data_IF_684386246929
#
_entry.id   IF_684386246929
#
_cell.length_a   1.000
_cell.length_b   1.000
_cell.length_c   1.000
_cell.angle_alpha   90.00
_cell.angle_beta   90.00
_cell.angle_gamma   90.00
#
_symmetry.space_group_name_H-M   'P 1'
#
loop_
_entity.id
_entity.type
_entity.pdbx_description
1 polymer ?
#
# COMPACT_ATOMS: atom_id res chain seq x y z
N UNK A 1 28.78 -2.55 8.75
CA UNK A 1 27.24 -2.24 8.46
C UNK A 1 26.42 -0.95 9.22
N UNK A 2 25.79 0.28 8.57
CA UNK A 2 25.15 0.71 9.37
C UNK A 2 23.71 1.06 8.70
N UNK A 3 22.61 0.27 9.49
CA UNK A 3 21.86 -0.35 9.35
C UNK A 3 20.44 -0.17 10.59
N UNK A 4 19.01 0.44 10.48
CA UNK A 4 18.58 0.10 11.22
C UNK A 4 17.69 -1.53 11.18
N UNK A 5 17.19 -1.84 12.38
CA UNK A 5 17.21 -3.57 11.94
C UNK A 5 17.18 -4.57 13.24
N UNK A 6 16.76 -6.22 12.25
CA UNK A 6 17.49 -6.86 13.12
C UNK A 6 18.10 -7.75 12.17
N UNK A 7 19.34 -8.66 13.02
CA UNK A 7 20.14 -9.48 12.39
C UNK A 7 19.50 -11.09 12.55
N UNK A 8 18.63 -11.61 13.81
CA UNK A 8 17.92 -12.69 13.36
C UNK A 8 16.62 -12.72 13.35
N UNK A 9 16.48 -13.56 13.71
CA UNK A 9 14.72 -14.49 12.67
C UNK A 9 13.62 -13.52 13.68
N UNK A 10 13.44 -12.06 13.92
CA UNK A 10 13.10 -11.29 14.34
C UNK A 10 12.27 -10.17 14.00
N UNK A 11 10.73 -9.62 13.50
CA UNK A 11 10.42 -8.68 12.72
C UNK A 11 11.15 -7.25 13.63
N UNK A 12 11.54 -6.04 12.74
CA UNK A 12 11.62 -5.02 12.91
C UNK A 12 10.19 -4.21 13.06
N UNK A 13 9.56 -3.74 14.26
CA UNK A 13 8.57 -3.08 14.72
C UNK A 13 8.70 -1.79 15.30
N UNK A 14 7.52 -0.41 14.26
CA UNK A 14 7.55 0.44 15.05
C UNK A 14 6.42 1.12 15.12
N UNK A 15 6.40 1.08 16.72
CA UNK A 15 5.05 1.31 17.54
C UNK A 15 4.75 2.75 18.05
N UNK A 16 3.71 3.30 18.08
CA UNK A 16 3.49 4.81 18.83
C UNK A 16 2.08 4.65 20.01
N UNK A 17 1.91 4.84 20.56
CA UNK A 17 1.01 4.56 21.21
C UNK A 17 0.87 3.33 22.48
N UNK A 18 1.62 2.74 22.30
CA UNK A 18 1.91 1.08 22.11
C UNK A 18 0.97 0.38 21.25
N UNK A 19 0.42 0.54 20.13
CA UNK A 19 0.66 0.10 19.07
C UNK A 19 1.40 -0.12 17.65
N UNK A 20 1.04 -0.79 17.32
CA UNK A 20 2.16 -1.23 16.06
C UNK A 20 1.64 -0.80 14.83
N UNK A 21 2.19 0.32 14.31
CA UNK A 21 2.14 0.83 12.96
C UNK A 21 2.77 0.39 12.01
N UNK A 22 3.95 0.24 12.09
CA UNK A 22 4.89 -0.22 11.03
C UNK A 22 5.71 -1.66 11.36
N UNK A 23 5.60 -2.48 10.44
CA UNK A 23 6.49 -3.74 10.38
C UNK A 23 7.23 -4.40 9.52
N UNK A 24 8.29 -4.52 9.53
CA UNK A 24 9.30 -5.44 8.07
C UNK A 24 9.45 -7.02 9.08
N UNK A 25 8.54 -8.02 8.17
CA UNK A 25 8.80 -9.75 9.51
C UNK A 25 9.97 -9.92 9.09
N UNK A 26 10.28 -11.01 9.60
CA UNK A 26 11.70 -11.51 9.95
C UNK A 26 12.16 -12.16 8.26
N UNK A 27 11.03 -12.57 7.55
CA UNK A 27 10.93 -12.52 5.75
C UNK A 27 11.19 -11.50 4.79
N UNK A 28 11.17 -10.19 5.67
CA UNK A 28 11.00 -9.23 4.66
C UNK A 28 9.30 -8.08 4.03
N UNK A 29 8.36 -9.11 4.69
CA UNK A 29 7.23 -8.45 4.29
C UNK A 29 7.30 -7.03 5.01
N UNK A 30 6.81 -6.13 4.17
CA UNK A 30 6.26 -5.15 5.12
C UNK A 30 4.85 -4.41 5.13
N UNK A 31 4.30 -4.61 6.41
CA UNK A 31 3.25 -4.20 6.83
C UNK A 31 2.71 -2.72 7.68
N UNK A 32 2.07 -2.21 6.93
CA UNK A 32 1.19 -0.98 7.70
C UNK A 32 0.12 -0.67 8.34
N UNK A 33 -0.38 -0.81 9.65
CA UNK A 33 -1.82 -0.95 10.18
C UNK A 33 -2.51 -2.86 10.24
N UNK A 34 -1.32 -3.51 9.73
CA UNK A 34 -1.49 -4.87 9.42
C UNK A 34 -0.64 -5.72 10.65
N UNK A 35 -0.32 -6.52 11.14
CA UNK A 35 0.69 -7.67 12.02
C UNK A 35 1.13 -8.52 11.40
N UNK A 36 0.29 -9.16 10.08
CA UNK A 36 1.03 -10.48 9.67
C UNK A 36 0.24 -10.09 8.38
N UNK A 37 1.35 -8.96 7.57
CA UNK A 37 1.25 -9.29 6.22
C UNK A 37 1.82 -10.15 5.08
N UNK A 38 0.48 -10.53 4.01
CA UNK A 38 1.07 -11.39 3.38
C UNK A 38 1.33 -11.18 1.95
N UNK A 39 1.39 -10.08 1.76
CA UNK A 39 1.91 -9.35 0.50
C UNK A 39 3.94 -8.66 1.25
N UNK A 40 4.44 -8.39 -0.31
CA UNK A 40 5.42 -7.16 0.08
C UNK A 40 4.96 -6.31 0.73
N UNK A 41 4.11 -5.47 0.50
CA UNK A 41 3.61 -4.44 0.98
C UNK A 41 2.31 -4.57 1.40
N UNK A 42 1.49 -5.09 2.66
CA UNK A 42 0.14 -4.68 2.79
C UNK A 42 -0.07 -3.85 3.51
N UNK A 43 -0.95 -2.88 3.26
CA UNK A 43 -1.27 -1.44 4.19
C UNK A 43 -2.96 -1.68 4.28
N UNK A 44 -3.36 -1.87 5.60
CA UNK A 44 -5.10 -2.04 6.08
C UNK A 44 -5.04 -0.38 7.25
N UNK A 45 -6.05 0.32 6.59
CA UNK A 45 -6.84 0.94 7.60
C UNK A 45 -8.32 0.40 8.18
N UNK A 46 -8.29 0.17 9.54
CA UNK A 46 -9.43 0.25 10.07
C UNK A 46 -10.26 1.32 10.69
N UNK A 47 -9.80 2.34 10.35
CA UNK A 47 -10.90 3.33 10.77
C UNK A 47 -11.46 4.12 9.39
N UNK A 48 -11.60 5.69 9.49
CA UNK A 48 -11.74 6.21 8.12
C UNK A 48 -10.27 6.96 7.82
N UNK A 49 -10.95 7.11 6.23
CA UNK A 49 -10.06 7.79 4.96
C UNK A 49 -9.18 6.60 4.06
N UNK A 50 -8.43 7.36 3.95
CA UNK A 50 -7.19 5.98 2.82
C UNK A 50 -6.80 5.63 3.37
N UNK A 51 -6.02 4.40 2.71
CA UNK A 51 -5.04 3.37 3.48
C UNK A 51 -3.41 4.00 2.84
N UNK A 52 -3.99 4.94 1.68
CA UNK A 52 -2.61 5.30 0.68
C UNK A 52 -2.92 6.58 -0.15
N UNK A 53 -2.40 7.77 -0.31
CA UNK A 53 -2.63 8.56 -1.62
C UNK A 53 -1.17 8.57 -2.01
N UNK A 54 -1.20 8.40 -3.50
CA UNK A 54 -0.38 8.91 -4.88
C UNK A 54 -0.63 9.82 -5.49
N UNK A 55 0.20 11.04 -5.60
CA UNK A 55 -0.49 12.29 -5.95
C UNK A 55 1.16 12.69 -6.38
N UNK A 56 1.03 13.19 -8.15
CA UNK A 56 1.69 14.18 -8.79
C UNK A 56 1.31 15.59 -8.92
N UNK A 57 1.65 16.42 -8.34
CA UNK A 57 1.47 18.03 -7.95
C UNK A 57 2.84 18.76 -8.82
N UNK A 58 2.93 18.75 -9.96
CA UNK A 58 3.75 19.42 -10.72
C UNK A 58 3.13 19.69 -12.23
N UNK A 59 3.01 20.76 -12.72
CA UNK A 59 1.85 20.37 -14.12
C UNK A 59 3.33 20.62 -14.97
N UNK A 60 4.64 20.39 -15.21
CA UNK A 60 5.53 20.06 -15.59
C UNK A 60 5.94 18.07 -15.76
N UNK A 61 5.58 17.32 -15.02
CA UNK A 61 5.36 16.11 -14.63
C UNK A 61 4.55 15.73 -16.00
N UNK A 62 5.29 14.92 -16.11
CA UNK A 62 4.39 14.00 -17.50
C UNK A 62 4.42 12.15 -16.80
N UNK A 63 4.78 12.10 -15.92
CA UNK A 63 4.76 10.54 -15.21
C UNK A 63 3.58 10.37 -14.48
N UNK A 64 3.08 8.96 -14.20
CA UNK A 64 2.08 8.41 -14.15
C UNK A 64 2.62 8.55 -11.95
N UNK A 65 1.53 8.91 -12.17
CA UNK A 65 1.52 8.97 -9.34
C UNK A 65 1.68 7.37 -9.52
N UNK A 66 1.26 6.82 -9.90
CA UNK A 66 0.93 5.34 -9.55
C UNK A 66 1.55 4.45 -10.76
N UNK A 67 2.62 3.69 -11.03
CA UNK A 67 2.51 2.68 -12.14
C UNK A 67 2.56 0.57 -11.94
N UNK A 68 1.46 0.16 -12.47
CA UNK A 68 1.95 -1.05 -12.08
C UNK A 68 2.12 -1.97 -13.28
N UNK A 69 2.88 -2.75 -13.37
CA UNK A 69 3.26 -3.75 -14.10
C UNK A 69 3.66 -5.01 -14.34
N UNK A 70 3.23 -5.96 -14.81
CA UNK A 70 3.15 -7.60 -14.69
C UNK A 70 4.51 -7.83 -15.65
N UNK A 71 5.66 -8.04 -15.55
CA UNK A 71 6.61 -8.84 -16.19
C UNK A 71 6.79 -10.38 -15.69
N UNK A 72 6.77 -10.72 -16.63
CA UNK A 72 7.35 -12.50 -16.90
C UNK A 72 6.55 -13.32 -16.17
N UNK A 73 5.03 -12.82 -15.81
CA UNK A 73 4.31 -13.79 -15.08
C UNK A 73 2.87 -13.72 -15.63
N UNK A 74 2.06 -14.19 -14.66
CA UNK A 74 0.11 -14.42 -14.84
C UNK A 74 -0.34 -13.25 -14.10
N UNK A 75 -1.46 -13.00 -13.84
CA UNK A 75 -1.73 -11.95 -13.07
C UNK A 75 -2.47 -10.74 -13.44
N UNK A 76 -3.65 -9.71 -12.47
CA UNK A 76 -3.61 -8.06 -12.89
C UNK A 76 -2.42 -7.53 -12.31
N UNK A 77 -1.81 -6.60 -13.55
CA UNK A 77 -1.20 -5.25 -12.66
C UNK A 77 -2.26 -4.51 -11.28
N UNK A 78 -2.91 -3.89 -11.69
CA UNK A 78 -3.95 -3.63 -10.35
C UNK A 78 -5.46 -4.55 -10.53
N UNK A 79 -5.52 -4.91 -9.12
CA UNK A 79 -7.38 -5.21 -8.80
C UNK A 79 -7.68 -4.75 -7.46
N UNK A 80 -9.06 -4.00 -8.09
CA UNK A 80 -10.05 -3.54 -7.13
C UNK A 80 -11.32 -4.27 -6.99
N UNK A 81 -11.51 -4.62 -5.37
CA UNK A 81 -12.88 -5.42 -5.63
C UNK A 81 -12.93 -4.77 -4.06
N UNK A 82 -14.68 -4.20 -4.17
CA UNK A 82 -15.75 -3.88 -3.25
C UNK A 82 -16.13 -5.34 -2.97
N UNK A 83 -16.19 -5.94 -1.35
CA UNK A 83 -16.49 -6.78 -0.46
C UNK A 83 -17.42 -6.73 0.34
N UNK A 84 -17.71 -5.36 0.35
CA UNK A 84 -18.69 -5.07 1.83
C UNK A 84 -20.33 -5.08 0.65
N UNK A 85 -21.34 -6.10 0.74
CA UNK A 85 -22.58 -5.61 0.44
C UNK A 85 -23.51 -4.38 0.28
N UNK A 86 -22.93 -3.84 1.68
CA UNK A 86 -24.26 -2.81 1.37
C UNK A 86 -23.40 -1.36 1.09
N UNK A 87 -21.75 -1.71 0.59
CA UNK A 87 -21.41 -0.57 -0.40
C UNK A 87 -21.91 -0.32 -1.76
N UNK A 88 -22.01 1.13 -1.88
CA UNK A 88 -23.22 1.80 -2.53
C UNK A 88 -21.52 2.65 -3.54
N UNK A 89 -20.48 2.55 -3.59
CA UNK A 89 -19.26 3.12 -3.77
C UNK A 89 -18.93 2.66 -5.14
N UNK A 90 -18.50 3.09 -6.34
CA UNK A 90 -17.78 2.16 -7.36
C UNK A 90 -16.27 1.87 -6.76
N UNK A 91 -15.89 0.88 -7.10
CA UNK A 91 -14.68 0.30 -6.62
C UNK A 91 -13.22 0.90 -7.35
N UNK A 92 -13.68 1.69 -8.84
CA UNK A 92 -12.91 2.34 -9.20
C UNK A 92 -13.35 3.48 -9.52
N UNK A 93 -12.76 4.77 -9.23
CA UNK A 93 -13.49 6.67 -9.74
C UNK A 93 -12.76 6.83 -10.19
N UNK A 94 -12.71 7.42 -11.82
CA UNK A 94 -11.88 8.06 -12.64
C UNK A 94 -12.68 9.69 -12.95
N UNK A 95 -11.95 10.59 -13.16
CA UNK A 95 -12.31 11.80 -13.27
C UNK A 95 -10.97 12.12 -14.57
N UNK A 96 -11.69 12.57 -15.45
CA UNK A 96 -10.40 13.93 -16.53
C UNK A 96 -10.92 15.16 -16.14
N UNK A 97 -9.65 16.03 -15.81
CA UNK A 97 -10.30 17.14 -16.22
C UNK A 97 -9.01 17.84 -17.37
N UNK A 98 -9.24 17.82 -18.09
CA UNK A 98 -8.78 18.27 -19.35
C UNK A 98 -8.98 17.48 -20.61
N UNK A 99 -8.20 17.30 -21.46
CA UNK A 99 -8.26 17.02 -23.26
C UNK A 99 -7.71 15.21 -23.43
N UNK A 100 -7.72 14.60 -22.12
CA UNK A 100 -7.00 13.40 -22.18
C UNK A 100 -6.35 13.05 -20.45
#
# INVERSE_FOLDING_TARGET
>A
VNFLGTTDNQPLVVRTNGVERVRVTENGLVGVGIANPTDQLSVRNTGAGRAGFFQTNNGANNAAALAAVVQNGNGSALFASVLDPGNSAPGLYATTLGTG
#
